data_IF_540582186534
#
_entry.id   IF_540582186534
#
_cell.length_a   1.000
_cell.length_b   1.000
_cell.length_c   1.000
_cell.angle_alpha   90.00
_cell.angle_beta   90.00
_cell.angle_gamma   90.00
#
_symmetry.space_group_name_H-M   'P 1'
#
loop_
_entity.id
_entity.type
_entity.pdbx_description
1 polymer ?
#
# COMPACT_ATOMS: atom_id res chain seq x y z
N UNK A 1 6.74 33.41 -60.60
CA UNK A 1 6.68 34.18 -58.86
C UNK A 1 5.55 33.75 -58.26
N UNK A 2 5.83 32.14 -58.14
CA UNK A 2 4.44 31.51 -57.52
C UNK A 2 4.96 30.12 -56.91
N UNK A 3 6.14 30.42 -55.77
CA UNK A 3 6.94 29.14 -54.98
C UNK A 3 7.37 29.58 -53.47
N UNK A 4 6.52 30.18 -53.36
CA UNK A 4 6.59 30.91 -52.02
C UNK A 4 5.15 30.86 -50.82
N UNK A 5 4.36 29.83 -50.96
CA UNK A 5 3.40 29.15 -49.84
C UNK A 5 2.85 27.91 -49.18
N UNK A 6 4.23 27.19 -50.08
CA UNK A 6 3.57 25.61 -49.56
C UNK A 6 5.04 25.11 -48.95
N UNK A 7 5.74 25.94 -47.88
CA UNK A 7 6.48 25.40 -47.25
C UNK A 7 6.49 25.94 -45.64
N UNK A 8 5.15 26.65 -45.79
CA UNK A 8 5.23 27.14 -44.29
C UNK A 8 4.13 26.46 -43.76
N UNK A 9 3.36 25.38 -44.43
CA UNK A 9 2.44 24.52 -43.96
C UNK A 9 2.91 23.45 -43.15
N UNK A 10 4.05 22.56 -43.99
CA UNK A 10 4.71 21.42 -43.75
C UNK A 10 5.48 22.10 -42.01
N UNK A 11 5.98 23.26 -41.76
CA UNK A 11 7.02 23.07 -40.38
C UNK A 11 5.72 23.33 -39.42
N UNK A 12 4.44 23.64 -39.59
CA UNK A 12 3.72 23.39 -38.42
C UNK A 12 2.76 22.19 -38.09
N UNK A 13 3.03 21.19 -39.05
CA UNK A 13 2.84 20.07 -38.69
C UNK A 13 3.74 19.43 -37.83
N UNK A 14 4.57 19.36 -37.95
CA UNK A 14 5.82 18.35 -36.97
C UNK A 14 5.97 18.94 -35.61
N UNK A 15 5.10 20.76 -35.35
CA UNK A 15 5.40 21.11 -34.06
C UNK A 15 4.48 20.64 -32.94
N UNK A 16 3.53 20.03 -33.48
CA UNK A 16 1.96 19.29 -32.71
C UNK A 16 2.45 18.16 -32.23
N UNK A 17 3.06 17.44 -32.72
CA UNK A 17 3.02 16.02 -32.02
C UNK A 17 4.04 15.96 -31.12
N UNK A 18 4.68 16.92 -30.55
CA UNK A 18 5.80 16.29 -29.14
C UNK A 18 4.50 16.58 -28.46
N UNK A 19 3.50 16.50 -28.30
CA UNK A 19 2.51 16.57 -26.87
C UNK A 19 2.35 14.76 -26.36
N UNK A 20 3.00 15.63 -25.01
CA UNK A 20 2.97 14.48 -23.84
C UNK A 20 2.88 12.83 -23.97
N UNK A 21 3.82 12.12 -24.21
CA UNK A 21 4.01 10.91 -23.70
C UNK A 21 4.23 11.46 -21.36
N UNK A 22 3.06 12.37 -20.98
CA UNK A 22 3.02 12.36 -19.76
C UNK A 22 4.10 11.19 -19.13
N UNK A 23 5.20 11.33 -18.53
CA UNK A 23 5.72 10.41 -17.88
C UNK A 23 5.29 9.50 -17.22
N UNK A 24 4.79 8.31 -17.08
CA UNK A 24 3.64 7.44 -15.97
C UNK A 24 4.71 7.69 -15.34
N UNK A 25 4.20 8.09 -14.13
CA UNK A 25 4.34 8.09 -12.75
C UNK A 25 4.24 6.43 -12.17
N UNK A 26 4.60 5.83 -11.43
CA UNK A 26 4.39 5.11 -10.49
C UNK A 26 5.35 4.91 -9.14
N UNK A 27 4.38 4.81 -7.48
CA UNK A 27 5.06 4.96 -6.77
C UNK A 27 5.38 3.29 -6.44
N UNK A 28 6.31 2.81 -5.97
CA UNK A 28 6.56 1.58 -5.41
C UNK A 28 6.98 1.86 -4.07
N UNK A 29 6.02 0.75 -2.89
CA UNK A 29 6.38 0.61 -1.65
C UNK A 29 6.33 -0.67 -1.09
N UNK A 30 7.06 -0.99 0.02
CA UNK A 30 7.68 -2.24 0.73
C UNK A 30 6.50 -2.65 0.90
N UNK A 31 6.02 -3.80 0.81
CA UNK A 31 4.98 -5.06 1.76
C UNK A 31 5.69 -5.41 2.84
N UNK A 32 5.23 -5.06 3.70
CA UNK A 32 5.36 -5.52 5.45
C UNK A 32 7.01 -5.34 5.15
N UNK A 33 7.60 -4.67 4.67
CA UNK A 33 9.16 -4.11 4.74
C UNK A 33 9.73 -4.76 3.95
N UNK A 34 9.41 -5.84 2.87
CA UNK A 34 9.96 -6.44 2.09
C UNK A 34 10.04 -8.08 2.49
N UNK A 35 9.12 -8.25 2.57
CA UNK A 35 9.07 -9.45 3.39
C UNK A 35 9.57 -11.06 2.52
N UNK A 36 9.88 -10.60 1.40
CA UNK A 36 10.76 -11.82 0.33
C UNK A 36 11.84 -11.44 0.80
N UNK A 37 12.60 -10.44 0.84
CA UNK A 37 14.39 -10.19 1.60
C UNK A 37 14.52 -9.87 2.92
N UNK A 38 13.39 -9.26 3.83
CA UNK A 38 13.68 -9.01 5.10
C UNK A 38 12.83 -10.36 5.85
N UNK A 39 12.53 -9.93 7.22
CA UNK A 39 11.82 -10.72 7.99
C UNK A 39 10.68 -9.93 8.51
N UNK A 40 9.50 -10.26 7.67
CA UNK A 40 8.30 -9.25 7.41
C UNK A 40 7.26 -8.40 8.84
N UNK A 41 6.95 -7.11 8.45
CA UNK A 41 6.79 -6.90 9.59
C UNK A 41 7.26 -6.55 10.82
N UNK A 42 8.86 -6.24 10.86
CA UNK A 42 9.38 -6.13 12.09
C UNK A 42 10.38 -4.51 11.50
N UNK A 43 10.55 -4.14 13.13
CA UNK A 43 11.22 -2.89 12.92
C UNK A 43 12.51 -3.08 12.38
N UNK A 44 13.60 -4.20 11.76
CA UNK A 44 14.13 -3.91 11.23
C UNK A 44 14.19 -4.17 9.60
N UNK A 45 12.96 -4.88 9.31
CA UNK A 45 12.32 -4.67 7.59
C UNK A 45 12.28 -3.54 6.92
N UNK A 46 11.78 -2.92 8.28
CA UNK A 46 10.77 -1.03 7.66
C UNK A 46 12.65 -0.44 7.94
N UNK A 47 13.44 -0.62 8.53
CA UNK A 47 14.69 0.49 8.36
C UNK A 47 15.54 -0.12 7.86
N UNK A 48 15.20 -1.57 6.96
CA UNK A 48 16.31 -2.08 5.91
C UNK A 48 15.71 -1.19 4.57
N UNK A 49 14.41 -1.28 4.19
CA UNK A 49 13.69 -0.69 3.34
C UNK A 49 13.75 0.17 3.36
N UNK A 50 13.86 1.54 4.03
CA UNK A 50 14.04 3.14 4.52
C UNK A 50 15.00 3.24 3.65
N UNK A 51 16.42 2.51 4.67
CA UNK A 51 18.09 2.44 4.15
C UNK A 51 18.30 2.11 2.96
N UNK A 52 17.50 0.97 1.99
CA UNK A 52 17.60 1.43 0.23
C UNK A 52 17.08 2.04 -0.36
N UNK A 53 16.56 3.51 0.32
CA UNK A 53 15.51 4.62 -0.07
C UNK A 53 14.08 4.38 -0.21
N UNK A 54 13.67 3.43 0.47
CA UNK A 54 11.90 3.54 0.21
C UNK A 54 11.40 4.48 0.97
N UNK A 55 10.50 5.21 1.07
CA UNK A 55 9.48 6.05 1.83
C UNK A 55 8.25 5.50 1.97
N UNK A 56 8.02 4.66 1.19
CA UNK A 56 6.66 4.27 1.11
C UNK A 56 6.75 3.01 1.75
N UNK A 57 5.61 2.71 2.74
CA UNK A 57 5.38 1.11 3.74
C UNK A 57 3.54 0.72 3.43
N UNK A 58 3.85 -0.76 3.51
CA UNK A 58 2.64 -1.03 4.08
C UNK A 58 2.73 -2.00 5.26
N UNK A 59 1.29 -1.96 5.87
CA UNK A 59 1.96 -3.03 7.24
C UNK A 59 0.79 -3.46 8.19
N UNK A 60 0.62 -4.47 8.45
CA UNK A 60 -0.69 -5.16 9.06
C UNK A 60 -0.92 -4.94 10.30
N UNK A 61 -2.12 -4.21 10.73
CA UNK A 61 -2.43 -4.08 11.86
C UNK A 61 -2.99 -5.15 12.69
N UNK A 62 -3.02 -5.39 14.11
CA UNK A 62 -3.77 -6.60 14.83
C UNK A 62 -4.05 -6.03 16.03
N UNK A 63 -5.29 -6.35 16.38
CA UNK A 63 -5.53 -6.33 17.95
C UNK A 63 -4.83 -7.19 18.93
N UNK A 64 -3.63 -7.18 20.37
CA UNK A 64 -4.11 -8.01 21.36
C UNK A 64 -4.88 -8.25 21.92
N UNK A 65 -5.12 -9.40 23.03
CA UNK A 65 -6.07 -9.91 23.62
C UNK A 65 -5.77 -8.80 24.43
N UNK A 66 -5.09 -8.13 24.98
CA UNK A 66 -5.22 -7.01 26.21
C UNK A 66 -5.47 -5.40 25.20
N UNK A 67 -5.48 -5.30 24.19
CA UNK A 67 -6.33 -3.97 23.61
C UNK A 67 -4.96 -3.78 22.82
N UNK A 68 -3.43 -4.10 23.11
CA UNK A 68 -2.64 -3.46 22.39
C UNK A 68 -2.24 -3.23 20.71
N UNK A 69 -2.07 -2.76 19.90
CA UNK A 69 -2.15 -3.19 18.25
C UNK A 69 -0.19 -3.51 18.27
N UNK A 70 -0.21 -4.63 17.35
CA UNK A 70 0.59 -5.36 16.98
C UNK A 70 0.92 -5.43 15.85
N UNK A 71 2.04 -4.95 14.52
CA UNK A 71 2.40 -5.36 13.92
C UNK A 71 2.61 -6.95 12.96
N UNK A 72 1.81 -7.76 12.23
CA UNK A 72 1.14 -8.91 12.07
C UNK A 72 0.34 -9.10 10.87
N UNK A 73 0.67 -9.47 9.75
CA UNK A 73 -0.60 -10.87 8.98
C UNK A 73 -1.00 -11.04 9.59
N UNK A 74 -0.92 -12.32 9.43
CA UNK A 74 -1.97 -13.61 10.17
C UNK A 74 -2.25 -13.42 11.40
N UNK A 75 -3.60 -14.12 11.70
CA UNK A 75 -4.53 -14.12 12.61
C UNK A 75 -3.96 -15.60 13.73
N UNK A 76 -2.88 -16.06 13.07
CA UNK A 76 -2.13 -17.53 14.24
C UNK A 76 -0.46 -16.59 13.82
N UNK A 77 0.37 -17.18 14.80
CA UNK A 77 1.51 -16.94 15.57
C UNK A 77 2.69 -18.08 14.52
N UNK A 78 2.21 -19.06 13.97
CA UNK A 78 2.55 -20.28 13.93
C UNK A 78 3.78 -20.34 12.24
N UNK A 79 3.33 -19.41 11.65
CA UNK A 79 3.78 -18.58 10.01
C UNK A 79 5.33 -18.00 10.52
N UNK A 80 5.12 -17.31 11.00
CA UNK A 80 5.94 -15.54 11.33
C UNK A 80 7.11 -16.05 12.36
N UNK A 81 6.42 -16.71 13.62
CA UNK A 81 7.02 -16.54 15.13
C UNK A 81 7.33 -17.81 15.55
N UNK A 82 7.86 -18.13 16.57
CA UNK A 82 8.34 -19.43 17.36
C UNK A 82 7.33 -19.48 18.71
N UNK A 83 5.78 -18.97 18.12
CA UNK A 83 4.69 -19.19 19.09
C UNK A 83 3.60 -20.05 18.27
N UNK A 84 2.72 -19.72 18.94
CA UNK A 84 1.87 -20.77 18.62
C UNK A 84 0.32 -20.16 19.43
N UNK A 85 -0.82 -20.36 18.00
CA UNK A 85 -2.42 -19.71 18.88
C UNK A 85 -2.68 -18.45 18.39
N UNK A 86 -3.65 -17.78 17.96
CA UNK A 86 -4.61 -16.49 17.71
C UNK A 86 -3.61 -15.21 18.38
N UNK A 87 -3.61 -14.22 17.71
CA UNK A 87 -2.74 -13.28 17.80
C UNK A 87 -3.89 -12.15 18.95
N UNK A 88 -5.03 -12.69 18.64
CA UNK A 88 -5.89 -11.63 19.00
C UNK A 88 -6.54 -12.20 20.52
N UNK A 89 -6.01 -13.45 20.65
CA UNK A 89 -6.19 -14.10 22.19
C UNK A 89 -4.66 -14.17 22.90
N UNK A 90 -3.90 -13.54 22.25
CA UNK A 90 -2.84 -13.61 22.81
C UNK A 90 -2.29 -12.42 23.99
N UNK A 91 -1.59 -11.81 24.65
CA UNK A 91 -1.58 -10.48 25.61
C UNK A 91 -0.01 -9.80 24.85
N UNK A 92 -0.05 -8.84 24.88
CA UNK A 92 1.16 -7.49 24.51
C UNK A 92 2.41 -8.39 24.78
N UNK A 93 2.44 -8.64 26.26
CA UNK A 93 3.15 -9.19 26.78
C UNK A 93 4.22 -10.39 26.86
N UNK A 94 3.10 -11.51 26.41
CA UNK A 94 3.46 -12.98 25.67
C UNK A 94 3.89 -12.69 24.22
N UNK A 95 3.63 -12.04 23.61
CA UNK A 95 3.83 -11.50 21.96
C UNK A 95 5.53 -10.87 21.80
N UNK A 96 5.43 -10.37 22.82
CA UNK A 96 6.57 -9.86 22.95
C UNK A 96 8.03 -10.59 23.26
N UNK A 97 7.47 -11.93 23.81
CA UNK A 97 8.34 -12.79 24.40
C UNK A 97 8.67 -13.37 23.67
N UNK A 98 8.19 -13.55 21.72
CA UNK A 98 8.63 -14.25 21.26
C UNK A 98 9.24 -13.84 20.04
N UNK A 99 10.19 -14.75 19.38
CA UNK A 99 10.69 -14.19 17.87
C UNK A 99 10.27 -14.84 17.00
N UNK A 100 10.48 -13.75 16.03
CA UNK A 100 10.16 -14.56 14.10
C UNK A 100 10.83 -15.56 14.11
N UNK A 101 10.55 -16.33 13.25
CA UNK A 101 11.55 -17.62 12.20
C UNK A 101 13.01 -17.49 11.62
N UNK A 102 13.03 -15.58 11.65
CA UNK A 102 14.30 -15.03 11.32
C UNK A 102 15.01 -14.95 12.55
N UNK A 103 14.87 -14.26 14.07
CA UNK A 103 15.38 -14.36 14.63
C UNK A 103 14.88 -12.77 15.70
N UNK A 104 14.41 -12.27 14.45
CA UNK A 104 13.73 -10.86 14.76
C UNK A 104 12.60 -10.97 16.31
N UNK A 105 12.39 -9.58 16.34
CA UNK A 105 11.03 -9.48 17.25
C UNK A 105 9.58 -8.90 16.42
N UNK A 106 8.59 -9.19 17.52
CA UNK A 106 7.26 -8.60 17.11
C UNK A 106 7.70 -7.39 16.86
N UNK A 107 6.88 -6.70 15.83
CA UNK A 107 6.71 -5.18 16.00
C UNK A 107 5.66 -4.41 17.04
N UNK A 108 5.32 -3.53 17.17
CA UNK A 108 4.15 -2.99 17.64
C UNK A 108 3.75 -1.31 17.28
N UNK A 109 2.81 -1.36 16.80
CA UNK A 109 2.31 0.26 16.17
C UNK A 109 2.88 1.08 17.19
N UNK A 110 3.15 1.45 18.01
CA UNK A 110 3.63 2.68 19.50
C UNK A 110 4.77 2.71 18.81
N UNK A 111 5.85 1.62 18.75
CA UNK A 111 7.10 1.56 17.82
C UNK A 111 7.29 2.10 16.84
N UNK A 112 6.55 1.93 15.81
CA UNK A 112 6.49 1.98 14.55
C UNK A 112 6.60 3.41 14.46
N UNK A 113 5.24 4.22 14.79
CA UNK A 113 4.64 5.39 14.79
C UNK A 113 5.90 6.62 15.51
N UNK A 114 6.88 5.82 16.43
CA UNK A 114 8.10 6.63 17.04
C UNK A 114 8.90 6.68 16.10
N UNK A 115 9.38 5.57 15.23
CA UNK A 115 10.09 5.40 14.15
C UNK A 115 9.66 6.39 12.94
N UNK A 116 8.45 6.50 12.66
CA UNK A 116 7.58 6.98 11.91
C UNK A 116 8.15 8.34 11.62
N UNK A 117 7.72 8.86 13.27
CA UNK A 117 7.44 10.71 13.42
C UNK A 117 8.67 11.72 12.95
N UNK A 118 10.00 11.60 12.34
CA UNK A 118 11.08 12.10 12.18
C UNK A 118 11.66 11.69 10.92
N UNK A 119 10.53 11.28 10.31
CA UNK A 119 10.67 10.86 8.65
C UNK A 119 10.20 11.85 7.54
N UNK A 120 10.66 12.03 6.88
CA UNK A 120 9.78 13.01 5.69
C UNK A 120 9.38 11.89 4.46
N UNK A 121 8.06 12.62 3.65
CA UNK A 121 7.93 12.20 2.45
C UNK A 121 7.44 10.80 2.76
N UNK A 122 6.64 10.35 3.48
CA UNK A 122 6.50 9.31 3.75
C UNK A 122 4.86 8.87 2.75
N UNK A 123 4.78 7.52 2.60
CA UNK A 123 3.75 7.06 2.40
C UNK A 123 3.26 5.08 2.80
N UNK A 124 2.35 5.60 3.94
CA UNK A 124 2.14 4.20 4.45
C UNK A 124 1.00 3.57 4.44
N UNK A 125 0.72 2.53 4.05
CA UNK A 125 -0.44 2.09 4.20
C UNK A 125 -0.84 0.98 5.07
N UNK A 126 -1.65 1.25 6.59
CA UNK A 126 -2.41 0.99 7.66
C UNK A 126 -2.82 -0.19 7.34
N UNK A 127 -2.96 -2.04 7.09
CA UNK A 127 -3.89 -2.58 6.40
C UNK A 127 -4.76 -2.79 7.75
N UNK A 128 -6.07 -2.79 8.42
CA UNK A 128 -6.68 -3.52 9.54
C UNK A 128 -7.40 -4.59 9.04
N UNK A 129 -6.39 -5.39 9.97
CA UNK A 129 -6.74 -7.51 9.70
C UNK A 129 -7.93 -7.70 10.60
N UNK A 130 -9.17 -6.87 10.12
CA UNK A 130 -10.32 -7.40 11.23
C UNK A 130 -10.88 -8.18 10.49
N UNK A 131 -10.86 -9.06 9.30
CA UNK A 131 -11.97 -9.68 8.38
C UNK A 131 -12.39 -11.10 9.41
N UNK A 132 -11.46 -11.77 9.89
CA UNK A 132 -12.77 -12.57 11.17
C UNK A 132 -13.56 -12.34 11.89
N UNK A 133 -14.67 -12.17 11.53
CA UNK A 133 -15.70 -11.28 11.94
C UNK A 133 -16.47 -11.84 14.02
N UNK A 134 -15.70 -13.04 14.30
CA UNK A 134 -15.50 -13.54 15.16
C UNK A 134 -14.61 -13.22 15.94
N UNK A 135 -13.67 -12.27 15.47
CA UNK A 135 -12.45 -11.86 16.45
C UNK A 135 -12.81 -10.71 16.49
N UNK A 136 -13.02 -10.13 15.24
CA UNK A 136 -13.65 -8.91 15.71
C UNK A 136 -15.40 -8.04 15.48
N UNK A 137 -15.39 -8.73 16.11
CA UNK A 137 -17.67 -8.43 16.70
C UNK A 137 -17.65 -6.48 16.95
N UNK A 138 -18.71 -5.99 16.22
CA UNK A 138 -19.16 -4.77 15.67
C UNK A 138 -18.31 -3.96 16.81
N UNK A 139 -18.45 -3.96 17.78
CA UNK A 139 -18.16 -3.06 19.05
C UNK A 139 -16.35 -3.06 19.56
N UNK A 140 -15.73 -4.39 19.35
CA UNK A 140 -14.34 -4.52 19.21
C UNK A 140 -13.85 -4.20 17.50
N UNK A 141 -14.61 -4.15 16.69
CA UNK A 141 -14.05 -3.26 15.78
C UNK A 141 -14.08 -1.67 15.71
N UNK A 142 -15.33 -1.37 16.05
CA UNK A 142 -15.31 -0.30 16.42
C UNK A 142 -14.05 0.39 17.20
N UNK A 143 -13.83 -0.25 18.59
CA UNK A 143 -12.31 0.25 19.06
C UNK A 143 -11.51 -0.06 18.71
N UNK A 144 -11.21 -0.87 18.08
CA UNK A 144 -9.96 -1.12 16.62
C UNK A 144 -9.54 -0.28 15.95
N UNK A 145 -10.71 0.36 15.35
CA UNK A 145 -10.35 1.84 14.10
C UNK A 145 -10.29 2.53 15.04
N UNK A 146 -11.34 3.15 15.86
CA UNK A 146 -10.67 4.47 16.67
C UNK A 146 -9.44 4.49 17.44
N UNK A 147 -8.97 3.38 17.95
CA UNK A 147 -7.77 3.65 18.46
C UNK A 147 -6.81 3.71 17.80
N UNK A 148 -6.56 2.49 16.18
CA UNK A 148 -5.65 2.59 15.32
C UNK A 148 -5.47 4.27 14.62
N UNK A 149 -6.78 4.62 14.32
CA UNK A 149 -6.87 6.17 13.68
C UNK A 149 -6.44 7.08 14.28
N UNK A 150 -6.92 7.13 15.85
CA UNK A 150 -6.31 8.24 16.56
C UNK A 150 -4.59 8.02 16.92
N UNK A 151 -4.12 6.98 17.09
CA UNK A 151 -2.74 6.69 17.29
C UNK A 151 -1.77 7.02 15.86
N UNK A 152 -2.40 6.75 14.69
CA UNK A 152 -1.82 6.41 13.69
C UNK A 152 -1.54 8.17 13.01
N UNK A 153 -2.78 9.06 13.82
CA UNK A 153 -2.99 10.68 13.31
C UNK A 153 -2.46 11.60 14.19
N UNK A 154 -2.22 11.15 15.24
CA UNK A 154 -1.56 11.54 16.44
C UNK A 154 0.05 12.06 16.14
N UNK A 155 0.09 11.00 15.33
CA UNK A 155 1.84 10.82 15.26
C UNK A 155 2.57 10.90 13.11
N UNK A 156 1.24 11.32 13.00
CA UNK A 156 1.32 11.68 11.63
C UNK A 156 2.28 12.69 11.36
N UNK A 157 3.26 12.85 10.59
CA UNK A 157 3.96 13.91 9.73
C UNK A 157 3.55 14.61 8.69
N UNK A 158 3.62 16.17 9.11
CA UNK A 158 2.87 17.14 8.43
C UNK A 158 2.79 16.85 6.41
N UNK A 159 4.03 16.27 6.08
CA UNK A 159 4.22 15.94 4.99
C UNK A 159 4.19 14.54 4.26
N UNK A 160 3.50 13.53 5.74
CA UNK A 160 2.98 12.18 5.25
C UNK A 160 1.84 12.08 4.78
N UNK A 161 1.78 10.82 4.07
CA UNK A 161 0.78 10.56 3.36
C UNK A 161 0.09 9.02 3.94
N UNK A 162 -0.66 9.62 4.86
CA UNK A 162 -1.02 7.83 5.27
C UNK A 162 -2.75 7.36 4.70
N UNK A 163 -2.63 6.18 4.86
CA UNK A 163 -3.72 5.55 4.14
C UNK A 163 -4.31 4.51 4.85
N UNK A 164 -5.67 4.15 5.48
CA UNK A 164 -5.78 3.43 6.00
C UNK A 164 -6.84 2.11 5.15
N UNK A 165 -6.24 1.13 5.03
CA UNK A 165 -6.49 0.16 3.85
C UNK A 165 -7.26 -1.36 4.31
N UNK A 166 -8.54 -1.71 3.78
CA UNK A 166 -8.92 -3.27 4.13
C UNK A 166 -9.40 -3.85 3.53
N UNK A 167 -9.46 -5.22 3.86
CA UNK A 167 -10.21 -5.96 3.00
C UNK A 167 -11.48 -6.31 3.76
N UNK A 168 -11.75 -5.76 4.75
CA UNK A 168 -12.73 -5.81 5.73
C UNK A 168 -13.65 -4.37 5.43
N UNK A 169 -14.78 -4.67 4.51
CA UNK A 169 -15.56 -3.15 4.68
C UNK A 169 -16.20 -2.26 5.17
N UNK A 170 -16.23 -3.09 6.27
CA UNK A 170 -16.73 -2.53 7.91
C UNK A 170 -16.12 -1.61 8.51
N UNK A 171 -14.75 -1.92 8.75
CA UNK A 171 -13.79 -1.13 9.14
C UNK A 171 -13.70 0.45 8.39
N UNK A 172 -13.56 -0.01 6.80
CA UNK A 172 -13.86 1.25 5.98
C UNK A 172 -15.01 2.50 6.25
N UNK A 173 -16.00 1.64 6.67
CA UNK A 173 -17.21 2.21 6.39
C UNK A 173 -17.59 3.65 7.55
N UNK A 174 -17.48 2.51 8.93
CA UNK A 174 -17.06 3.02 10.18
C UNK A 174 -16.27 4.21 10.29
N UNK A 175 -14.72 3.93 9.82
CA UNK A 175 -13.61 5.24 9.60
C UNK A 175 -14.52 6.38 8.68
N UNK A 176 -15.08 5.76 7.96
CA UNK A 176 -15.45 6.98 6.70
C UNK A 176 -16.54 8.05 7.10
N UNK A 177 -17.70 6.94 8.06
CA UNK A 177 -18.77 7.97 8.86
C UNK A 177 -18.06 8.67 9.75
N UNK A 178 -17.17 8.09 10.95
CA UNK A 178 -16.89 8.46 11.78
C UNK A 178 -15.68 10.30 11.84
N UNK A 179 -14.95 9.70 10.98
CA UNK A 179 -13.89 10.52 10.45
C UNK A 179 -13.68 11.54 9.34
N UNK A 180 -14.73 12.13 8.68
CA UNK A 180 -14.75 12.62 7.47
C UNK A 180 -13.24 13.51 6.96
N UNK A 181 -13.33 12.17 6.01
CA UNK A 181 -12.17 13.42 5.18
C UNK A 181 -10.63 12.15 5.24
N UNK A 182 -10.81 10.95 5.99
CA UNK A 182 -9.67 9.79 6.19
C UNK A 182 -9.67 9.39 4.73
N UNK A 183 -8.13 9.04 4.48
CA UNK A 183 -8.02 8.87 3.49
C UNK A 183 -7.87 7.00 3.78
N UNK A 184 -8.62 6.22 2.92
CA UNK A 184 -9.02 5.32 2.64
C UNK A 184 -8.78 4.24 1.43
N UNK A 185 -8.39 3.17 1.29
CA UNK A 185 -8.26 2.30 0.04
C UNK A 185 -9.01 0.90 0.72
N UNK A 186 -9.93 0.26 -0.50
CA UNK A 186 -10.27 -1.09 -0.56
C UNK A 186 -9.86 -1.85 -0.81
N UNK A 187 -8.88 -2.77 -0.29
CA UNK A 187 -8.61 -3.97 -1.15
C UNK A 187 -9.69 -5.00 -1.14
N UNK A 188 -8.99 -6.27 -2.45
CA UNK A 188 -9.55 -7.27 -2.67
C UNK A 188 -8.59 -8.24 -3.44
N UNK A 189 -9.05 -9.21 -3.30
CA UNK A 189 -8.18 -10.47 -4.35
C UNK A 189 -8.99 -10.72 -5.27
N UNK A 190 -9.75 -10.21 -5.64
CA UNK A 190 -9.97 -9.91 -7.17
C UNK A 190 -8.88 -9.40 -8.17
N UNK A 191 -9.22 -9.05 -9.71
CA UNK A 191 -8.74 -8.05 -10.19
C UNK A 191 -9.61 -6.80 -10.64
N UNK A 192 -8.67 -5.93 -10.90
CA UNK A 192 -9.84 -4.61 -11.15
C UNK A 192 -10.59 -5.28 -12.35
N UNK A 193 -12.20 -4.52 -12.37
CA UNK A 193 -13.35 -4.91 -12.57
C UNK A 193 -14.12 -3.39 -12.84
N UNK A 194 -15.10 -3.85 -13.89
CA UNK A 194 -16.13 -3.24 -13.24
C UNK A 194 -16.64 -3.11 -12.02
N UNK A 195 -16.83 -4.25 -11.47
CA UNK A 195 -17.84 -4.56 -10.42
C UNK A 195 -17.14 -4.14 -9.05
N UNK A 196 -15.22 -4.16 -9.17
CA UNK A 196 -14.64 -3.81 -8.17
C UNK A 196 -14.80 -2.20 -8.41
N UNK A 197 -14.78 -1.78 -9.20
CA UNK A 197 -14.71 -0.42 -9.63
C UNK A 197 -16.14 0.22 -8.69
N UNK A 198 -17.06 -0.42 -9.27
CA UNK A 198 -18.58 -0.06 -8.61
C UNK A 198 -18.66 -0.19 -6.80
N UNK A 199 -18.30 -1.11 -6.83
CA UNK A 199 -17.52 -1.19 -5.13
C UNK A 199 -17.15 -0.23 -4.34
N UNK A 200 -15.83 0.17 -4.96
CA UNK A 200 -14.87 1.36 -4.40
C UNK A 200 -16.10 2.09 -3.66
N UNK A 201 -16.33 2.62 -5.52
CA UNK A 201 -17.29 3.75 -5.43
C UNK A 201 -18.43 3.74 -4.34
N UNK A 202 -19.01 2.88 -4.30
CA UNK A 202 -20.33 2.59 -3.12
C UNK A 202 -19.94 2.88 -1.60
N UNK A 203 -18.68 2.43 -1.22
CA UNK A 203 -17.76 2.35 -0.05
C UNK A 203 -17.42 4.13 0.04
N UNK A 204 -17.18 5.03 -0.83
CA UNK A 204 -17.07 6.23 -0.85
C UNK A 204 -15.47 6.66 -0.81
N UNK A 205 -14.81 5.56 -0.89
CA UNK A 205 -13.29 5.22 -1.45
C UNK A 205 -12.68 5.86 -2.27
N UNK A 206 -11.76 6.63 -2.16
CA UNK A 206 -10.97 7.24 -3.33
C UNK A 206 -10.00 6.43 -4.27
N UNK A 207 -9.26 5.41 -3.21
CA UNK A 207 -8.29 4.32 -3.71
C UNK A 207 -8.53 2.91 -3.57
N UNK A 208 -8.13 1.69 -4.59
CA UNK A 208 -8.14 0.55 -4.54
C UNK A 208 -6.84 -0.22 -5.09
N UNK A 209 -7.04 -1.60 -3.66
CA UNK A 209 -5.57 -2.00 -3.60
C UNK A 209 -6.57 -3.24 -4.65
N UNK A 210 -6.18 -3.52 -5.84
CA UNK A 210 -6.66 -5.16 -6.81
C UNK A 210 -5.40 -5.98 -6.83
N UNK A 211 -5.96 -6.76 -7.15
CA UNK A 211 -4.79 -7.91 -7.43
C UNK A 211 -4.51 -7.80 -9.24
N UNK A 212 -3.54 -7.70 -9.83
CA UNK A 212 -2.64 -7.60 -11.23
C UNK A 212 -3.24 -8.72 -12.04
N UNK A 213 -2.98 -10.13 -11.53
CA UNK A 213 -3.29 -10.94 -12.28
C UNK A 213 -5.01 -10.79 -12.84
N UNK A 214 -5.14 -10.85 -13.82
CA UNK A 214 -6.70 -10.78 -14.51
C UNK A 214 -7.12 -9.05 -14.74
N UNK A 215 -6.21 -8.27 -13.71
CA UNK A 215 -6.52 -6.80 -14.71
C UNK A 215 -5.86 -6.33 -15.77
N UNK A 216 -6.51 -5.49 -16.52
CA UNK A 216 -6.45 -5.33 -17.84
C UNK A 216 -6.25 -3.34 -17.73
N UNK A 217 -5.20 -2.81 -18.89
CA UNK A 217 -5.10 -1.84 -18.71
C UNK A 217 -5.99 -0.81 -18.97
N UNK A 218 -7.62 -1.29 -19.81
CA UNK A 218 -8.43 -0.97 -19.99
C UNK A 218 -9.27 -0.74 -18.19
N UNK A 219 -9.39 -1.63 -17.62
CA UNK A 219 -9.83 -1.68 -15.98
C UNK A 219 -9.24 -0.46 -15.18
N UNK A 220 -7.38 -0.07 -15.78
CA UNK A 220 -7.25 0.73 -14.52
C UNK A 220 -7.51 2.14 -14.83
N UNK A 221 -7.53 2.45 -16.53
CA UNK A 221 -8.17 3.55 -16.87
C UNK A 221 -9.65 3.80 -17.00
N UNK A 222 -10.24 2.93 -16.60
CA UNK A 222 -11.91 3.62 -16.35
C UNK A 222 -11.84 3.25 -15.09
N UNK A 223 -11.25 3.01 -13.67
CA UNK A 223 -10.78 3.34 -12.33
C UNK A 223 -10.53 4.83 -12.98
N UNK A 224 -9.70 5.19 -13.27
CA UNK A 224 -9.78 7.00 -13.30
C UNK A 224 -10.18 7.82 -13.53
N UNK A 225 -10.96 7.53 -14.80
CA UNK A 225 -11.74 8.29 -15.00
C UNK A 225 -12.96 8.11 -14.23
N UNK A 226 -13.38 7.35 -13.40
CA UNK A 226 -14.27 7.22 -12.10
C UNK A 226 -13.19 7.83 -10.93
N UNK A 227 -12.28 8.62 -11.11
CA UNK A 227 -11.57 9.20 -10.03
C UNK A 227 -10.66 8.66 -8.71
N UNK A 228 -10.76 6.98 -9.18
CA UNK A 228 -10.14 6.15 -8.05
C UNK A 228 -8.07 5.80 -8.66
N UNK A 229 -7.92 6.41 -7.16
CA UNK A 229 -6.50 5.77 -7.46
C UNK A 229 -6.16 4.30 -7.20
N UNK A 230 -5.62 4.03 -8.07
CA UNK A 230 -5.01 2.41 -8.39
C UNK A 230 -4.05 1.24 -8.00
N UNK A 231 -3.71 1.17 -6.81
CA UNK A 231 -2.67 0.03 -6.51
C UNK A 231 -2.97 -1.60 -6.48
N UNK A 232 -1.70 -1.80 -7.34
CA UNK A 232 -1.72 -3.51 -7.98
C UNK A 232 -0.38 -4.42 -6.81
N UNK A 233 -1.18 -5.54 -6.75
CA UNK A 233 -0.06 -6.97 -6.11
C UNK A 233 -0.84 -7.67 -6.70
N UNK A 234 0.00 -8.63 -6.50
CA UNK A 234 1.88 -8.89 -5.46
C UNK A 234 2.49 -8.36 -6.39
N UNK A 235 3.21 -8.01 -5.78
CA UNK A 235 4.99 -7.43 -6.76
C UNK A 235 5.96 -8.55 -5.68
N UNK A 236 5.94 -9.55 -6.40
CA UNK A 236 7.07 -10.73 -5.88
C UNK A 236 8.40 -10.29 -7.04
N UNK A 237 8.08 -10.23 -8.16
CA UNK A 237 9.29 -10.15 -9.33
C UNK A 237 9.66 -8.66 -9.84
N UNK A 238 10.25 -8.61 -10.38
CA UNK A 238 10.53 -7.33 -11.21
C UNK A 238 9.93 -7.30 -12.61
N UNK A 239 9.24 -8.78 -13.35
CA UNK A 239 8.31 -8.62 -14.06
C UNK A 239 7.03 -8.29 -13.78
N UNK A 240 6.43 -8.20 -12.40
CA UNK A 240 5.95 -8.05 -11.71
C UNK A 240 5.44 -6.37 -11.53
N UNK A 241 6.70 -5.73 -11.09
CA UNK A 241 6.83 -4.38 -11.18
C UNK A 241 6.28 -4.01 -12.67
N UNK A 242 7.89 -4.36 -13.81
CA UNK A 242 7.19 -4.11 -15.41
C UNK A 242 5.47 -4.36 -15.54
N UNK A 243 4.65 -5.63 -15.36
CA UNK A 243 3.50 -5.49 -15.62
C UNK A 243 2.47 -4.32 -14.65
N UNK A 244 3.00 -3.97 -13.38
CA UNK A 244 1.95 -2.98 -12.69
C UNK A 244 2.51 -1.65 -13.76
N UNK A 245 3.52 -1.16 -13.90
CA UNK A 245 3.65 -0.28 -14.55
C UNK A 245 3.04 -0.17 -16.10
N UNK A 246 3.18 -1.28 -16.71
CA UNK A 246 2.88 -0.97 -18.06
C UNK A 246 0.92 -1.03 -18.20
N UNK A 247 0.48 -1.60 -17.38
CA UNK A 247 -1.00 -1.28 -16.71
C UNK A 247 -1.37 -0.14 -16.44
N UNK A 248 -0.49 0.69 -16.10
CA UNK A 248 -1.37 2.29 -15.55
C UNK A 248 -1.23 2.01 -14.46
N UNK A 249 -0.85 1.28 -13.23
CA UNK A 249 -0.95 1.80 -11.61
C UNK A 249 -0.29 2.64 -11.71
N UNK A 250 -1.15 3.68 -10.20
CA UNK A 250 -0.18 4.51 -9.57
C UNK A 250 0.48 4.03 -8.40
N UNK A 251 0.17 2.96 -7.98
CA UNK A 251 1.13 2.27 -6.90
C UNK A 251 1.17 0.60 -7.06
N UNK A 252 2.20 0.46 -6.62
CA UNK A 252 2.39 -0.99 -6.57
C UNK A 252 3.42 -1.38 -5.36
N UNK A 253 2.82 -2.58 -4.63
CA UNK A 253 3.27 -2.85 -3.20
C UNK A 253 3.88 -4.39 -4.02
N UNK A 254 5.18 -4.13 -3.24
CA UNK A 254 6.37 -5.08 -3.64
C UNK A 254 6.92 -5.28 -2.67
N UNK A 255 7.33 -7.54 -2.61
CA UNK A 255 8.13 -8.17 -1.40
C UNK A 255 9.42 -7.83 -1.55
N UNK A 256 9.78 -7.22 -3.05
CA UNK A 256 11.31 -7.79 -2.84
C UNK A 256 12.34 -5.87 -3.69
N UNK A 257 12.13 -5.14 -2.61
CA UNK A 257 12.22 -3.50 -2.55
C UNK A 257 13.57 -3.41 -3.38
N UNK A 258 14.31 -4.00 -2.53
CA UNK A 258 15.57 -3.80 -2.91
C UNK A 258 15.99 -4.17 -4.63
N UNK A 259 15.61 -5.38 -5.00
CA UNK A 259 15.53 -5.88 -6.19
C UNK A 259 15.01 -5.06 -7.23
N UNK A 260 13.81 -4.70 -6.88
CA UNK A 260 13.06 -3.60 -7.99
C UNK A 260 14.02 -2.11 -7.71
N UNK A 261 14.14 -1.59 -6.91
CA UNK A 261 14.68 -0.56 -7.22
C UNK A 261 16.11 -0.71 -7.55
N UNK A 262 16.75 -1.61 -7.74
CA UNK A 262 17.99 -2.03 -8.93
C UNK A 262 17.58 -1.80 -10.12
N UNK A 263 16.86 -2.67 -10.41
CA UNK A 263 16.40 -3.32 -11.70
C UNK A 263 15.73 -1.71 -12.47
N UNK A 264 14.75 -0.78 -11.38
CA UNK A 264 14.87 0.10 -12.13
C UNK A 264 15.33 1.15 -12.30
N UNK A 265 16.38 1.52 -11.70
CA UNK A 265 17.63 2.36 -12.12
C UNK A 265 18.18 1.82 -12.86
N UNK A 266 18.52 0.37 -13.12
CA UNK A 266 19.64 0.01 -14.02
C UNK A 266 18.76 -0.51 -15.66
N UNK A 267 17.45 -0.74 -16.30
CA UNK A 267 16.68 -1.09 -16.74
C UNK A 267 15.74 -0.38 -17.21
N UNK A 268 15.15 0.66 -16.48
CA UNK A 268 13.33 1.55 -16.64
C UNK A 268 14.51 2.66 -16.62
N UNK A 269 15.18 3.22 -17.02
CA UNK A 269 15.43 5.06 -16.41
C UNK A 269 14.47 6.04 -16.63
N UNK A 270 13.60 5.20 -18.03
CA UNK A 270 13.09 6.23 -18.76
C UNK A 270 11.21 6.52 -17.89
N UNK A 271 10.95 5.54 -16.76
CA UNK A 271 9.93 5.61 -16.37
C UNK A 271 10.47 6.13 -14.75
N UNK A 272 9.23 7.37 -14.43
CA UNK A 272 9.18 7.78 -13.05
C UNK A 272 8.67 7.13 -12.22
N UNK A 273 9.99 6.58 -11.37
CA UNK A 273 9.56 5.51 -10.21
C UNK A 273 9.59 6.19 -9.10
N UNK A 274 8.81 6.45 -8.00
CA UNK A 274 8.98 6.71 -6.17
C UNK A 274 8.85 5.62 -5.36
N UNK A 275 9.52 6.22 -4.84
CA UNK A 275 9.99 4.83 -3.91
C UNK A 275 9.58 5.44 -2.20
#
# INVERSE_FOLDING_TARGET
MKFTKSILCAVAMFASITTYAQQQEIRVFSHRGGRMEFDENTMAAFQASYDAGYRGFEVDIRLTADGELVVTHDSTLERTTNGSGIVEKTTANELRKLQTKKGGKMAFLPELLDWLKDKKGLYVEFEMKTKPVELYPEEVLQKYCDKLYQMVMANKPADAEYVFTSSDYRGLRYLQQKYPGVDLMMITSKPLNEWTIRMAKALGVTRIGAKMPGTSRDAVAKAHKEGLIVSLWPGYTTADFMLGAYLGADFMCTDIPVEVKKFAEEKTPWLNVKY
#
